data_IF_167288224516
#
_entry.id   IF_167288224516
#
_cell.length_a   1.000
_cell.length_b   1.000
_cell.length_c   1.000
_cell.angle_alpha   90.00
_cell.angle_beta   90.00
_cell.angle_gamma   90.00
#
_symmetry.space_group_name_H-M   'P 1'
#
loop_
_entity.id
_entity.type
_entity.pdbx_description
1 polymer ?
#
# COMPACT_ATOMS: atom_id res chain seq x y z
N UNK A 1 24.40 5.56 23.69
CA UNK A 1 24.90 6.26 22.41
C UNK A 1 24.05 6.59 21.72
N UNK A 2 24.53 7.85 21.81
CA UNK A 2 23.64 9.20 20.80
C UNK A 2 24.09 8.63 19.32
N UNK A 3 23.29 8.81 18.53
CA UNK A 3 23.07 9.51 16.77
C UNK A 3 22.05 9.69 16.82
N UNK A 4 22.06 11.36 16.46
CA UNK A 4 21.51 12.81 16.09
C UNK A 4 21.72 12.78 14.74
N UNK A 5 20.99 12.17 13.51
CA UNK A 5 20.96 12.81 12.19
C UNK A 5 21.07 14.49 12.09
N UNK A 6 22.24 15.69 11.76
CA UNK A 6 22.43 16.33 12.12
C UNK A 6 22.02 16.94 10.04
N UNK A 7 21.52 18.09 9.88
CA UNK A 7 20.80 18.42 8.48
C UNK A 7 22.36 19.32 8.49
N UNK A 8 22.99 18.45 7.54
CA UNK A 8 23.89 19.64 6.51
C UNK A 8 23.16 20.83 6.12
N UNK A 9 23.07 22.05 6.19
CA UNK A 9 22.82 23.11 6.08
C UNK A 9 24.24 23.80 4.84
N UNK A 10 24.57 23.46 3.67
CA UNK A 10 25.30 24.46 3.09
C UNK A 10 25.30 26.16 2.87
N UNK A 11 26.07 26.83 3.89
CA UNK A 11 25.79 27.91 4.11
C UNK A 11 26.92 28.29 2.91
N UNK A 12 26.69 29.48 2.11
CA UNK A 12 27.08 29.69 0.81
C UNK A 12 27.64 31.41 1.61
N UNK A 13 29.10 31.22 1.25
CA UNK A 13 29.47 32.75 1.88
C UNK A 13 29.58 33.60 0.66
N UNK A 14 28.70 34.24 0.52
CA UNK A 14 28.24 35.65 -0.33
C UNK A 14 29.26 36.37 0.69
N UNK A 15 30.20 37.05 -0.15
CA UNK A 15 31.25 38.43 0.18
C UNK A 15 30.90 39.33 0.26
N UNK A 16 30.46 40.30 1.30
CA UNK A 16 29.65 41.52 0.96
C UNK A 16 30.76 42.42 0.91
N UNK A 17 31.05 43.34 -0.69
CA UNK A 17 31.43 43.66 -1.39
C UNK A 17 31.10 45.32 -0.61
N UNK A 18 31.26 45.73 0.48
CA UNK A 18 31.14 47.46 0.83
C UNK A 18 31.51 48.40 -0.37
N UNK A 19 30.28 48.53 -1.19
CA UNK A 19 30.23 49.79 -2.15
C UNK A 19 29.86 50.98 -1.64
N UNK A 20 31.03 52.34 -1.17
CA UNK A 20 30.58 53.13 -0.38
C UNK A 20 29.60 54.12 -1.06
N UNK A 21 28.52 54.22 0.11
CA UNK A 21 27.57 55.16 0.10
C UNK A 21 28.09 56.47 -0.18
N UNK A 22 28.51 57.05 -1.26
CA UNK A 22 28.03 58.19 -1.58
C UNK A 22 28.15 59.01 -3.49
N UNK A 23 26.97 58.63 -3.77
CA UNK A 23 26.49 59.37 -5.06
C UNK A 23 25.41 58.57 -4.89
N UNK A 24 24.18 59.22 -4.48
CA UNK A 24 22.79 58.55 -5.00
C UNK A 24 21.97 59.62 -5.23
N UNK A 25 22.13 60.69 -6.35
CA UNK A 25 21.78 61.54 -7.15
C UNK A 25 21.80 61.14 -8.37
N UNK A 26 20.52 60.56 -9.01
CA UNK A 26 19.80 60.83 -10.19
C UNK A 26 20.42 59.18 -10.78
N UNK A 27 20.03 58.50 -10.84
CA UNK A 27 19.90 57.13 -11.36
C UNK A 27 18.65 57.11 -12.06
N UNK A 28 18.45 57.15 -13.24
CA UNK A 28 17.34 57.17 -14.67
C UNK A 28 16.60 56.34 -14.23
N UNK A 29 15.05 56.31 -14.49
CA UNK A 29 13.93 55.24 -14.43
C UNK A 29 14.45 54.16 -14.51
N UNK A 30 15.30 53.80 -15.83
CA UNK A 30 15.56 52.70 -16.60
C UNK A 30 16.04 51.64 -15.70
N UNK A 31 17.28 52.29 -14.87
CA UNK A 31 18.30 51.83 -14.22
C UNK A 31 17.41 51.03 -12.83
N UNK A 32 16.56 52.10 -12.16
CA UNK A 32 15.59 51.15 -11.03
C UNK A 32 14.93 50.28 -11.25
N UNK A 33 14.30 50.25 -12.52
CA UNK A 33 13.37 49.48 -12.97
C UNK A 33 14.11 47.66 -13.02
N UNK A 34 15.72 48.20 -13.71
CA UNK A 34 16.31 46.84 -13.89
C UNK A 34 16.71 46.33 -12.58
N UNK A 35 16.40 47.18 -11.60
CA UNK A 35 17.49 46.54 -10.47
C UNK A 35 15.99 45.92 -9.64
N UNK A 36 14.85 46.56 -9.64
CA UNK A 36 14.08 46.09 -8.72
C UNK A 36 13.62 44.62 -10.15
N UNK A 37 13.58 44.42 -11.11
CA UNK A 37 13.52 43.22 -11.67
C UNK A 37 14.29 41.90 -11.18
N UNK A 38 16.42 42.79 -11.12
CA UNK A 38 16.27 41.43 -10.66
C UNK A 38 16.69 40.98 -9.37
N UNK A 39 16.00 42.21 -8.24
CA UNK A 39 15.94 41.29 -6.78
C UNK A 39 14.44 40.48 -6.98
N UNK A 40 13.37 40.94 -7.78
CA UNK A 40 12.21 40.33 -8.16
C UNK A 40 12.18 38.90 -8.62
N UNK A 41 13.58 38.82 -9.70
CA UNK A 41 13.67 37.29 -10.52
C UNK A 41 14.04 36.66 -9.29
N UNK A 42 15.25 36.76 -8.35
CA UNK A 42 16.18 35.84 -7.20
C UNK A 42 14.92 35.78 -6.44
N UNK A 43 13.64 36.72 -5.85
CA UNK A 43 13.00 36.65 -4.90
C UNK A 43 12.11 35.70 -5.70
N UNK A 44 11.66 35.16 -6.83
CA UNK A 44 10.64 34.23 -7.58
C UNK A 44 11.21 32.94 -7.52
N UNK A 45 12.68 32.67 -8.06
CA UNK A 45 13.98 31.78 -8.20
C UNK A 45 13.42 31.42 -6.78
N UNK A 46 13.92 31.68 -5.44
CA UNK A 46 14.06 31.15 -4.56
C UNK A 46 12.49 30.90 -3.88
N UNK A 47 11.76 31.24 -3.98
CA UNK A 47 10.50 31.09 -3.83
C UNK A 47 9.85 29.49 -4.82
N UNK A 48 10.29 29.56 -5.83
CA UNK A 48 10.33 28.40 -6.87
C UNK A 48 11.19 27.30 -5.99
N UNK A 49 12.50 27.42 -5.63
CA UNK A 49 13.25 26.49 -4.87
C UNK A 49 12.62 25.84 -4.05
N UNK A 50 11.52 26.69 -2.88
CA UNK A 50 11.24 26.38 -1.48
C UNK A 50 9.79 25.92 -1.84
N UNK A 51 9.32 26.15 -2.94
CA UNK A 51 8.10 25.07 -3.23
C UNK A 51 8.42 23.76 -3.58
N UNK A 52 8.99 23.65 -4.88
CA UNK A 52 10.32 22.23 -5.11
C UNK A 52 10.49 21.17 -3.87
N UNK A 53 10.53 22.16 -2.76
CA UNK A 53 11.34 21.64 -1.95
C UNK A 53 9.99 21.08 -0.75
N UNK A 54 9.04 21.81 -0.69
CA UNK A 54 8.20 21.33 0.05
C UNK A 54 7.12 20.55 -0.63
N UNK A 55 7.06 20.57 -1.68
CA UNK A 55 6.34 19.27 -2.84
C UNK A 55 7.20 17.86 -2.77
N UNK A 56 8.60 17.76 -2.34
CA UNK A 56 9.19 17.12 -2.02
C UNK A 56 8.77 16.10 -0.41
N UNK A 57 8.79 16.88 0.42
CA UNK A 57 8.05 16.74 1.81
C UNK A 57 6.97 16.10 1.81
N UNK A 58 5.95 16.92 0.56
CA UNK A 58 4.77 16.40 0.81
C UNK A 58 4.52 14.76 0.77
N UNK A 59 5.63 14.78 -0.58
CA UNK A 59 5.29 13.58 -1.14
C UNK A 59 6.12 12.23 -0.19
N UNK A 60 7.05 12.69 0.34
CA UNK A 60 8.10 12.18 1.67
C UNK A 60 6.48 11.43 2.64
N UNK A 61 5.85 12.48 3.28
CA UNK A 61 4.78 12.71 4.10
C UNK A 61 3.66 11.56 3.69
N UNK A 62 3.17 11.64 2.02
CA UNK A 62 2.14 10.18 1.73
C UNK A 62 2.91 9.33 1.92
N UNK A 63 4.16 8.98 1.57
CA UNK A 63 4.62 7.90 1.84
C UNK A 63 4.59 7.09 2.98
N UNK A 64 5.01 8.06 4.00
CA UNK A 64 5.41 7.47 5.30
C UNK A 64 3.79 7.51 5.91
N UNK A 65 2.89 7.60 5.12
CA UNK A 65 1.47 7.33 5.85
C UNK A 65 1.25 5.76 5.20
N UNK A 66 1.32 5.71 3.79
CA UNK A 66 0.99 4.90 3.44
C UNK A 66 2.13 3.80 3.58
N UNK A 67 3.14 3.62 4.32
CA UNK A 67 3.81 2.57 4.87
C UNK A 67 3.46 2.41 6.50
N UNK A 68 2.96 3.58 6.85
CA UNK A 68 2.42 3.09 8.36
C UNK A 68 0.72 2.63 8.12
N UNK A 69 0.48 2.88 7.28
CA UNK A 69 -1.24 2.28 7.39
C UNK A 69 -0.56 0.90 6.50
N UNK A 70 -0.05 0.04 6.27
CA UNK A 70 0.48 -1.09 5.50
C UNK A 70 0.80 -1.73 6.71
N UNK A 71 1.79 -1.09 7.40
CA UNK A 71 2.15 -1.78 8.60
C UNK A 71 1.02 -2.22 9.62
N UNK A 72 0.10 -1.48 9.94
CA UNK A 72 -0.96 -1.59 10.90
C UNK A 72 -2.25 -2.92 10.09
N UNK A 73 -2.32 -2.81 8.50
CA UNK A 73 -3.61 -3.46 8.37
C UNK A 73 -2.38 -4.80 8.14
N UNK A 74 -1.06 -5.27 8.28
CA UNK A 74 -0.68 -6.31 8.36
C UNK A 74 -0.90 -6.39 9.97
N UNK A 75 -0.31 -6.14 10.93
CA UNK A 75 -0.48 -6.31 12.27
C UNK A 75 -2.12 -7.10 12.49
N UNK A 76 -3.03 -6.05 11.67
CA UNK A 76 -4.70 -6.61 11.49
C UNK A 76 -5.09 -8.16 11.50
N UNK A 77 -4.29 -8.41 10.16
CA UNK A 77 -4.24 -9.90 9.69
C UNK A 77 -3.76 -10.67 10.69
N UNK A 78 -2.33 -10.53 10.86
CA UNK A 78 -1.78 -11.77 12.06
C UNK A 78 -2.85 -11.79 12.58
N UNK A 79 -3.19 -10.37 13.65
CA UNK A 79 -4.26 -10.55 14.80
C UNK A 79 -4.80 -11.96 14.44
N UNK A 80 -5.80 -11.41 12.96
CA UNK A 80 -6.86 -12.47 12.78
C UNK A 80 -6.22 -13.91 12.46
N UNK A 81 -5.24 -14.36 11.87
CA UNK A 81 -4.52 -15.23 12.09
C UNK A 81 -4.77 -16.17 13.53
N UNK A 82 -3.91 -15.22 14.47
CA UNK A 82 -4.07 -15.57 15.56
C UNK A 82 -5.23 -15.97 16.12
N UNK A 83 -6.28 -15.04 16.17
CA UNK A 83 -7.50 -15.48 16.60
C UNK A 83 -8.04 -16.65 16.65
N UNK A 84 -7.98 -17.12 15.00
CA UNK A 84 -8.41 -18.41 14.49
C UNK A 84 -7.55 -19.71 14.75
N UNK A 85 -6.71 -19.32 15.20
CA UNK A 85 -5.49 -20.16 15.87
C UNK A 85 -5.92 -21.05 17.33
N UNK A 86 -6.08 -19.66 18.15
CA UNK A 86 -6.89 -19.72 19.85
C UNK A 86 -7.89 -20.56 19.11
N UNK A 87 -9.14 -20.21 18.89
CA UNK A 87 -10.25 -21.06 18.68
C UNK A 87 -10.47 -22.38 17.82
N UNK A 88 -9.34 -22.77 16.90
CA UNK A 88 -9.20 -24.27 16.83
C UNK A 88 -8.18 -24.76 17.83
N UNK A 89 -7.64 -24.36 18.37
CA UNK A 89 -7.04 -25.21 19.45
C UNK A 89 -8.18 -24.84 20.70
N UNK A 90 -9.04 -24.32 21.34
CA UNK A 90 -10.11 -24.11 22.00
C UNK A 90 -11.37 -25.12 21.30
N UNK A 91 -11.80 -25.24 20.52
CA UNK A 91 -12.23 -26.61 19.98
C UNK A 91 -11.33 -27.67 20.36
N UNK A 92 -10.34 -27.65 19.21
CA UNK A 92 -9.79 -29.12 20.21
C UNK A 92 -9.51 -29.52 21.15
N UNK A 93 -9.23 -28.81 22.23
CA UNK A 93 -9.49 -29.32 23.54
C UNK A 93 -10.97 -29.43 24.45
N UNK A 94 -12.14 -28.73 23.60
CA UNK A 94 -13.54 -29.35 23.80
C UNK A 94 -13.63 -30.69 23.43
N UNK A 95 -12.99 -31.07 22.49
CA UNK A 95 -13.25 -32.33 22.04
C UNK A 95 -12.83 -33.17 22.63
N UNK A 96 -11.51 -33.24 22.97
CA UNK A 96 -10.56 -34.04 23.43
C UNK A 96 -11.16 -33.95 25.32
N UNK A 97 -11.89 -33.22 25.88
CA UNK A 97 -12.15 -33.18 27.18
C UNK A 97 -13.12 -33.78 26.95
N UNK A 98 -14.45 -34.04 25.85
CA UNK A 98 -15.58 -34.77 25.45
C UNK A 98 -15.15 -36.18 25.87
N UNK A 99 -14.00 -36.52 24.69
CA UNK A 99 -13.47 -38.40 24.01
C UNK A 99 -13.15 -38.54 26.05
N UNK A 100 -12.80 -37.93 26.46
CA UNK A 100 -11.74 -38.06 28.16
C UNK A 100 -12.94 -38.12 28.69
N UNK A 101 -14.13 -37.52 28.92
CA UNK A 101 -15.27 -38.06 29.77
C UNK A 101 -16.22 -39.57 29.21
N UNK A 102 -16.14 -39.31 27.61
CA UNK A 102 -16.45 -40.42 26.87
C UNK A 102 -16.12 -42.25 27.36
N UNK A 103 -14.73 -41.59 27.26
CA UNK A 103 -13.97 -43.37 27.63
C UNK A 103 -14.04 -42.94 29.66
N UNK A 104 -14.63 -42.25 30.38
CA UNK A 104 -14.42 -42.82 31.92
C UNK A 104 -15.70 -43.34 32.02
N UNK A 105 -17.06 -43.22 31.18
CA UNK A 105 -17.89 -43.68 31.24
C UNK A 105 -18.02 -45.03 30.61
N UNK A 106 -17.62 -45.56 29.53
CA UNK A 106 -16.65 -46.60 29.06
C UNK A 106 -16.44 -47.41 30.29
N UNK A 107 -15.05 -46.76 31.06
CA UNK A 107 -14.85 -47.53 32.15
C UNK A 107 -15.72 -47.61 33.54
N UNK A 108 -16.59 -46.77 33.62
CA UNK A 108 -17.29 -46.77 34.53
C UNK A 108 -18.41 -48.04 34.37
N UNK A 109 -18.82 -48.18 33.17
CA UNK A 109 -19.54 -49.41 32.50
C UNK A 109 -19.26 -50.70 32.87
N UNK A 110 -17.59 -50.69 32.73
CA UNK A 110 -16.81 -52.00 32.24
C UNK A 110 -16.70 -52.30 33.75
N UNK A 111 -16.36 -51.40 34.86
CA UNK A 111 -16.26 -51.86 36.19
C UNK A 111 -18.15 -52.30 37.26
N UNK A 112 -18.72 -51.53 36.45
CA UNK A 112 -20.11 -52.16 36.68
C UNK A 112 -20.66 -53.91 36.51
N UNK A 113 -19.95 -54.09 34.67
CA UNK A 113 -20.33 -55.40 34.54
C UNK A 113 -19.17 -56.35 35.02
N UNK A 114 -17.93 -56.11 35.42
CA UNK A 114 -17.11 -56.97 36.44
C UNK A 114 -17.94 -56.89 37.82
N UNK A 115 -18.45 -56.50 38.38
CA UNK A 115 -18.77 -56.29 39.85
C UNK A 115 -20.26 -57.27 39.67
N UNK A 116 -21.05 -57.46 38.27
CA UNK A 116 -22.21 -58.23 38.15
C UNK A 116 -21.85 -59.08 37.54
N UNK A 117 -20.66 -59.92 37.14
CA UNK A 117 -19.65 -61.12 36.78
C UNK A 117 -19.61 -61.39 38.20
N UNK A 118 -18.82 -60.88 38.79
CA UNK A 118 -18.63 -61.19 40.33
C UNK A 118 -19.27 -61.61 41.44
N UNK A 119 -20.76 -61.56 41.04
CA UNK A 119 -21.54 -61.72 42.27
C UNK A 119 -22.25 -62.79 41.31
N UNK A 120 -22.40 -63.06 40.00
CA UNK A 120 -23.31 -64.45 39.58
C UNK A 120 -22.81 -65.93 40.33
N UNK A 121 -23.70 -66.43 40.95
CA UNK A 121 -23.42 -67.79 41.66
C UNK A 121 -22.93 -68.90 40.47
N UNK A 122 -23.50 -68.80 39.49
CA UNK A 122 -23.20 -70.25 38.23
C UNK A 122 -22.18 -70.22 37.21
N UNK A 123 -21.54 -68.70 37.35
CA UNK A 123 -20.55 -68.87 36.55
C UNK A 123 -19.08 -68.72 37.18
N UNK A 124 -19.21 -69.07 38.34
CA UNK A 124 -17.44 -69.93 38.95
C UNK A 124 -16.56 -70.40 38.31
N UNK A 125 -16.59 -70.78 37.14
CA UNK A 125 -15.33 -70.83 35.96
C UNK A 125 -15.14 -70.64 35.00
N UNK A 126 -15.41 -68.73 34.61
CA UNK A 126 -14.77 -68.07 33.17
C UNK A 126 -13.90 -67.31 33.38
N UNK A 127 -13.15 -67.67 34.06
CA UNK A 127 -11.75 -67.10 33.87
C UNK A 127 -11.29 -66.30 33.06
N UNK A 128 -12.04 -67.05 31.96
CA UNK A 128 -11.57 -65.80 30.28
C UNK A 128 -12.47 -64.89 29.81
N UNK A 129 -13.86 -64.25 31.24
CA UNK A 129 -14.52 -63.26 30.81
C UNK A 129 -14.04 -62.29 31.77
N UNK A 130 -13.39 -62.64 33.03
CA UNK A 130 -12.50 -61.54 33.96
C UNK A 130 -11.74 -61.02 33.52
N UNK A 131 -10.66 -61.96 32.96
CA UNK A 131 -9.84 -61.63 32.09
C UNK A 131 -9.65 -60.66 31.08
N UNK A 132 -10.55 -60.74 30.06
CA UNK A 132 -10.97 -59.43 28.99
C UNK A 132 -11.81 -58.48 29.83
N UNK A 133 -12.44 -58.20 30.15
CA UNK A 133 -13.04 -57.17 31.13
C UNK A 133 -11.77 -56.76 31.68
N UNK A 134 -11.07 -57.33 32.32
CA UNK A 134 -9.74 -56.56 33.01
C UNK A 134 -8.92 -55.98 31.84
N UNK A 135 -8.61 -56.73 30.75
CA UNK A 135 -7.76 -56.15 29.45
C UNK A 135 -8.45 -55.24 29.13
N UNK A 136 -9.54 -54.83 28.71
CA UNK A 136 -10.80 -53.86 28.11
C UNK A 136 -10.49 -52.87 29.28
N UNK A 137 -10.60 -52.95 30.39
CA UNK A 137 -10.67 -52.11 31.47
C UNK A 137 -8.72 -51.16 31.44
N UNK A 138 -8.12 -51.94 31.51
CA UNK A 138 -6.56 -51.58 30.84
C UNK A 138 -6.40 -50.94 29.96
N UNK A 139 -7.22 -50.94 29.00
CA UNK A 139 -7.00 -50.40 27.38
C UNK A 139 -7.57 -49.22 27.38
N UNK A 140 -8.75 -48.78 28.17
CA UNK A 140 -9.86 -47.66 28.41
C UNK A 140 -8.82 -46.90 29.10
N UNK A 141 -8.22 -47.36 30.62
CA UNK A 141 -7.78 -46.66 30.96
C UNK A 141 -5.75 -46.00 30.11
N UNK A 142 -5.25 -46.82 29.51
CA UNK A 142 -3.91 -46.25 28.65
C UNK A 142 -4.90 -45.38 27.53
N UNK A 143 -6.23 -45.36 27.28
CA UNK A 143 -6.39 -44.13 25.82
C UNK A 143 -6.88 -42.99 26.28
N UNK A 144 -7.37 -43.24 27.74
CA UNK A 144 -7.45 -41.90 28.63
C UNK A 144 -7.02 -40.90 29.14
N UNK A 145 -5.48 -42.03 29.64
CA UNK A 145 -4.08 -40.95 29.59
C UNK A 145 -3.40 -40.63 28.50
N UNK A 146 -3.82 -41.30 27.39
CA UNK A 146 -3.10 -40.62 26.20
C UNK A 146 -3.85 -39.16 25.95
N UNK A 147 -5.39 -39.59 26.16
CA UNK A 147 -6.21 -38.50 26.06
C UNK A 147 -5.72 -37.04 26.30
N UNK A 148 -5.60 -37.33 27.63
CA UNK A 148 -5.28 -36.24 29.00
C UNK A 148 -3.95 -35.73 28.63
N UNK A 149 -2.71 -36.54 27.77
CA UNK A 149 -1.46 -36.29 27.15
C UNK A 149 -1.74 -35.58 26.09
N UNK A 150 -2.95 -35.36 25.31
CA UNK A 150 -2.88 -34.83 24.12
C UNK A 150 -3.56 -33.17 25.09
N UNK A 151 -4.40 -33.52 25.71
CA UNK A 151 -5.23 -32.20 26.24
C UNK A 151 -3.88 -31.47 26.47
N UNK A 152 -3.26 -31.65 27.46
CA UNK A 152 -2.15 -31.26 28.22
C UNK A 152 -1.45 -30.25 26.90
N UNK A 153 -0.73 -31.44 26.01
CA UNK A 153 -0.10 -30.50 25.19
C UNK A 153 -0.84 -29.18 24.44
N UNK A 154 -1.87 -29.89 23.87
CA UNK A 154 -3.13 -28.52 23.89
C UNK A 154 -3.48 -27.59 24.51
N UNK A 155 -3.53 -27.21 25.53
CA UNK A 155 -3.42 -26.73 26.72
C UNK A 155 -1.92 -25.44 26.50
N UNK A 156 -1.11 -26.48 26.66
CA UNK A 156 0.50 -25.37 26.25
C UNK A 156 0.63 -24.77 25.61
N UNK A 157 0.20 -25.31 24.00
CA UNK A 157 0.17 -24.70 22.69
C UNK A 157 -1.05 -23.31 22.73
N UNK A 158 -2.40 -23.61 23.51
CA UNK A 158 -2.88 -22.80 23.55
C UNK A 158 -2.66 -20.93 24.48
N UNK A 159 -1.45 -21.16 25.42
CA UNK A 159 -1.62 -20.71 26.26
C UNK A 159 0.17 -19.81 25.40
N UNK A 160 0.73 -20.38 24.83
CA UNK A 160 1.68 -20.00 23.50
C UNK A 160 1.39 -19.19 22.44
N UNK A 161 -0.02 -19.38 22.05
CA UNK A 161 -0.70 -19.04 21.21
C UNK A 161 -1.13 -17.62 21.90
N UNK A 162 -1.97 -17.35 23.09
CA UNK A 162 -2.47 -16.56 23.63
C UNK A 162 -1.39 -15.36 23.29
N UNK A 163 -0.11 -16.06 24.70
CA UNK A 163 1.12 -14.76 24.38
C UNK A 163 1.43 -14.33 22.93
N UNK A 164 1.62 -15.32 22.09
CA UNK A 164 1.85 -14.28 20.55
C UNK A 164 1.26 -13.55 20.35
N UNK A 165 -0.54 -14.01 20.43
CA UNK A 165 -1.52 -12.37 20.03
C UNK A 165 -1.31 -11.42 20.98
N UNK A 166 -0.80 -11.29 22.57
CA UNK A 166 -0.83 -10.11 22.82
C UNK A 166 0.31 -9.74 22.31
N UNK A 167 1.53 -10.25 22.12
CA UNK A 167 2.53 -9.59 21.18
C UNK A 167 2.34 -8.80 20.06
N UNK A 168 1.76 -9.77 19.25
CA UNK A 168 0.54 -8.88 17.91
C UNK A 168 -0.30 -7.68 17.81
N UNK A 169 -1.01 -7.86 19.47
CA UNK A 169 -1.72 -6.97 19.91
C UNK A 169 -0.75 -5.58 19.88
N UNK A 170 0.28 -5.55 20.71
CA UNK A 170 1.47 -4.72 21.10
C UNK A 170 1.35 -3.87 19.97
N UNK A 171 2.36 -4.73 19.00
CA UNK A 171 2.32 -4.35 17.61
C UNK A 171 1.58 -3.48 17.00
N UNK A 172 0.24 -3.87 16.98
CA UNK A 172 -0.89 -3.10 16.42
C UNK A 172 -1.48 -2.18 16.27
N UNK A 173 -0.88 -1.88 18.59
CA UNK A 173 -1.11 -0.83 19.22
C UNK A 173 0.05 0.36 18.60
N UNK A 174 1.24 0.38 18.38
CA UNK A 174 2.51 0.84 17.94
C UNK A 174 2.46 1.31 16.32
N UNK A 175 1.70 0.07 15.24
CA UNK A 175 1.55 0.44 14.20
C UNK A 175 0.58 1.45 14.15
N UNK A 176 -0.88 1.46 14.97
CA UNK A 176 -1.49 2.54 14.96
C UNK A 176 -0.96 3.76 15.31
N UNK A 177 -0.21 3.95 16.88
CA UNK A 177 0.22 5.00 16.81
C UNK A 177 0.79 5.88 16.18
N UNK A 178 1.98 5.55 15.28
CA UNK A 178 2.70 5.80 13.81
C UNK A 178 1.83 6.34 13.02
N UNK A 179 0.37 5.43 12.81
CA UNK A 179 -0.12 6.34 11.39
C UNK A 179 -0.72 6.87 12.02
N UNK A 180 -1.22 7.59 12.97
CA UNK A 180 -2.02 8.58 13.57
C UNK A 180 -0.90 9.86 13.62
N UNK A 181 0.57 9.43 14.58
CA UNK A 181 1.65 10.44 14.19
C UNK A 181 1.97 11.25 12.69
N UNK A 182 1.92 9.73 11.60
CA UNK A 182 2.32 10.01 10.29
C UNK A 182 1.04 11.07 9.83
N UNK A 183 -0.35 10.88 9.81
CA UNK A 183 -1.22 11.78 9.84
C UNK A 183 -1.12 13.20 10.04
N UNK A 184 -0.98 13.22 11.77
CA UNK A 184 -0.43 14.45 12.45
C UNK A 184 0.92 15.13 11.16
N UNK A 185 2.05 14.43 10.97
CA UNK A 185 2.93 15.01 10.10
C UNK A 185 2.71 15.37 9.02
N UNK A 186 2.18 14.68 8.49
CA UNK A 186 1.00 15.23 7.32
C UNK A 186 0.54 16.67 7.05
N UNK A 187 -0.25 16.90 7.85
CA UNK A 187 -1.11 17.98 8.08
C UNK A 187 -0.19 18.92 8.10
N UNK A 188 1.20 18.80 8.84
CA UNK A 188 2.05 20.31 9.13
C UNK A 188 2.42 20.40 8.06
N UNK A 189 2.55 19.33 6.90
CA UNK A 189 3.80 19.27 5.68
C UNK A 189 2.71 20.24 4.35
N UNK A 190 1.28 19.74 5.04
CA UNK A 190 0.54 19.98 3.88
C UNK A 190 0.11 21.83 3.87
N UNK A 191 0.34 21.97 5.01
CA UNK A 191 -0.13 23.61 5.33
C UNK A 191 1.02 24.67 5.13
N UNK A 192 2.48 23.72 5.22
CA UNK A 192 3.71 24.17 4.66
C UNK A 192 4.02 24.51 3.18
N UNK A 193 3.43 23.62 2.37
CA UNK A 193 3.10 23.08 1.19
C UNK A 193 2.60 24.16 0.60
N UNK A 194 1.26 24.74 1.40
CA UNK A 194 0.05 25.77 0.23
C UNK A 194 0.95 26.94 1.07
N UNK A 195 1.30 27.53 1.57
CA UNK A 195 2.28 28.78 2.29
C UNK A 195 3.33 28.80 1.33
N UNK A 196 4.15 27.71 0.84
CA UNK A 196 5.33 28.11 -0.14
C UNK A 196 4.16 28.47 -1.52
N UNK A 197 3.61 27.64 -2.37
CA UNK A 197 2.65 27.90 -3.39
C UNK A 197 1.99 29.16 -3.08
N UNK A 198 1.49 29.68 -2.06
CA UNK A 198 1.07 30.94 -1.93
C UNK A 198 1.99 31.96 -2.21
N UNK A 199 3.36 31.63 -1.49
CA UNK A 199 4.85 32.86 -1.58
C UNK A 199 5.25 32.82 -3.24
N UNK A 200 5.28 31.62 -3.31
CA UNK A 200 5.45 31.87 -4.47
C UNK A 200 5.08 32.47 -6.19
N UNK A 201 3.44 32.10 -5.88
CA UNK A 201 2.26 33.18 -6.70
C UNK A 201 2.42 34.26 -6.64
N UNK A 202 3.04 35.37 -5.23
CA UNK A 202 3.22 36.19 -5.34
C UNK A 202 4.72 37.11 -5.49
N UNK A 203 5.36 35.81 -5.07
CA UNK A 203 6.96 36.65 -5.68
C UNK A 203 6.59 36.70 -7.51
N UNK A 204 6.15 35.14 -8.08
CA UNK A 204 6.32 35.03 -9.46
C UNK A 204 5.15 36.58 -9.93
N UNK A 205 4.04 36.69 -9.39
CA UNK A 205 3.43 38.06 -9.88
C UNK A 205 4.39 39.28 -9.83
N UNK A 206 4.82 39.80 -8.65
CA UNK A 206 5.68 40.61 -8.38
C UNK A 206 6.62 40.65 -9.47
N UNK A 207 7.68 39.61 -9.83
CA UNK A 207 8.42 39.40 -10.90
C UNK A 207 7.96 39.65 -12.44
N UNK A 208 6.70 39.09 -12.86
CA UNK A 208 6.21 39.75 -13.77
C UNK A 208 5.85 41.00 -13.83
N UNK A 209 5.83 41.66 -12.74
CA UNK A 209 5.14 43.03 -12.86
C UNK A 209 6.69 43.90 -13.25
N UNK A 210 7.91 43.61 -12.20
CA UNK A 210 8.77 44.48 -12.41
C UNK A 210 9.45 44.06 -13.94
N UNK A 211 9.44 42.88 -14.72
CA UNK A 211 9.77 42.65 -16.05
C UNK A 211 8.81 43.93 -16.81
N UNK A 212 7.84 43.98 -16.41
CA UNK A 212 6.51 44.45 -17.29
C UNK A 212 7.39 46.00 -17.13
N UNK A 213 7.85 46.37 -16.05
CA UNK A 213 7.95 48.14 -15.83
C UNK A 213 9.21 48.40 -16.47
N UNK A 214 10.29 47.21 -16.57
CA UNK A 214 11.69 47.88 -17.22
C UNK A 214 11.61 47.18 -18.40
N UNK A 215 10.67 46.58 -19.30
CA UNK A 215 10.16 46.34 -20.40
C UNK A 215 9.62 47.91 -21.37
N UNK A 216 8.84 48.45 -20.24
CA UNK A 216 8.36 49.53 -20.70
C UNK A 216 8.99 51.24 -20.22
N UNK A 217 9.60 50.94 -19.62
CA UNK A 217 11.36 51.61 -19.26
C UNK A 217 11.90 51.65 -20.30
N UNK A 218 12.30 50.51 -21.30
CA UNK A 218 13.05 50.50 -22.17
C UNK A 218 12.54 50.33 -23.28
N UNK A 219 11.15 51.27 -23.66
CA UNK A 219 10.87 51.08 -24.99
C UNK A 219 10.02 50.05 -25.39
N UNK A 220 9.38 48.83 -24.60
CA UNK A 220 9.04 47.65 -25.08
C UNK A 220 7.47 47.78 -25.81
N UNK A 221 7.30 47.74 -26.78
CA UNK A 221 5.47 47.49 -27.33
C UNK A 221 4.57 46.70 -25.94
N UNK A 222 3.22 47.50 -25.53
CA UNK A 222 1.70 46.36 -25.11
C UNK A 222 2.35 45.08 -25.51
N UNK A 223 2.43 44.71 -26.48
CA UNK A 223 2.51 43.02 -26.95
C UNK A 223 3.39 42.25 -26.15
N UNK A 224 4.23 43.23 -26.18
CA UNK A 224 5.50 42.00 -25.49
C UNK A 224 5.13 42.16 -23.85
N UNK A 225 4.76 42.53 -23.00
CA UNK A 225 3.64 42.70 -21.51
C UNK A 225 2.85 42.28 -21.51
N UNK A 226 2.41 41.89 -22.88
CA UNK A 226 1.17 40.86 -22.34
C UNK A 226 1.55 38.94 -22.81
N UNK A 227 2.79 39.19 -23.41
CA UNK A 227 3.32 37.81 -23.40
C UNK A 227 4.40 37.49 -22.22
N UNK A 228 4.61 38.65 -21.67
CA UNK A 228 5.28 38.70 -20.01
C UNK A 228 3.99 37.19 -19.05
N UNK A 229 2.85 38.28 -19.27
CA UNK A 229 1.54 37.47 -18.45
C UNK A 229 1.32 36.61 -19.05
N UNK A 230 1.28 35.65 -20.29
CA UNK A 230 1.33 34.66 -20.26
C UNK A 230 2.45 33.41 -19.91
N UNK A 231 3.36 33.98 -19.61
CA UNK A 231 4.30 33.03 -19.59
C UNK A 231 4.44 32.20 -18.15
N UNK A 232 4.41 31.00 -17.78
CA UNK A 232 3.74 30.60 -16.32
C UNK A 232 4.85 29.91 -15.82
N UNK A 233 6.49 30.34 -15.85
CA UNK A 233 7.50 29.80 -15.12
C UNK A 233 8.43 31.31 -15.10
N UNK A 234 9.56 30.95 -14.02
CA UNK A 234 10.45 32.17 -13.58
C UNK A 234 11.48 32.24 -15.06
N UNK A 235 11.59 30.76 -15.39
CA UNK A 235 12.95 31.03 -16.11
C UNK A 235 12.09 31.11 -18.30
N UNK A 236 10.68 31.00 -18.02
CA UNK A 236 10.05 31.54 -19.45
C UNK A 236 9.81 33.21 -19.15
N UNK A 237 10.13 33.51 -17.94
CA UNK A 237 9.35 35.16 -18.13
C UNK A 237 10.74 35.79 -18.51
N UNK A 238 12.53 35.35 -17.52
CA UNK A 238 13.73 35.18 -17.52
C UNK A 238 14.04 35.64 -19.37
N UNK A 239 13.64 34.46 -19.92
CA UNK A 239 13.97 34.29 -21.25
C UNK A 239 13.09 35.40 -22.37
N UNK A 240 12.54 35.29 -21.78
CA UNK A 240 11.41 36.50 -22.79
C UNK A 240 12.15 37.80 -22.29
N UNK A 241 12.28 37.95 -21.26
CA UNK A 241 13.36 39.71 -20.71
C UNK A 241 14.10 39.40 -21.56
N UNK A 242 14.93 38.74 -21.63
CA UNK A 242 16.81 38.90 -22.35
C UNK A 242 16.12 39.06 -23.82
N UNK A 243 15.68 38.10 -24.54
CA UNK A 243 15.17 38.22 -25.88
C UNK A 243 14.40 39.55 -26.41
N UNK A 244 13.59 39.95 -25.41
CA UNK A 244 13.29 41.65 -26.14
C UNK A 244 13.91 42.73 -25.56
N UNK A 245 15.07 42.81 -24.70
CA UNK A 245 15.79 43.85 -24.62
C UNK A 245 17.09 43.49 -25.57
N UNK A 246 17.74 42.46 -25.84
CA UNK A 246 18.02 42.17 -26.86
C UNK A 246 17.87 42.71 -28.59
N UNK A 247 16.94 42.70 -28.60
CA UNK A 247 15.86 42.98 -29.72
C UNK A 247 15.82 44.75 -29.64
N UNK A 248 15.65 45.25 -29.01
CA UNK A 248 15.68 46.89 -28.60
C UNK A 248 16.81 47.74 -28.54
N UNK A 249 17.73 46.86 -28.13
CA UNK A 249 19.36 47.06 -27.74
C UNK A 249 19.97 47.18 -28.96
N UNK A 250 19.62 46.07 -29.76
CA UNK A 250 19.82 46.08 -31.87
C UNK A 250 19.45 47.46 -32.12
N UNK A 251 20.09 48.41 -32.73
CA UNK A 251 19.79 49.21 -33.82
C UNK A 251 19.14 48.59 -35.21
N UNK A 252 17.94 48.99 -35.59
CA UNK A 252 17.39 48.26 -36.58
C UNK A 252 18.26 49.21 -37.87
N UNK A 253 18.68 48.00 -38.42
CA UNK A 253 19.18 48.73 -39.86
C UNK A 253 18.23 48.76 -40.56
N UNK A 254 17.61 50.07 -41.34
CA UNK A 254 16.52 50.40 -41.96
C UNK A 254 16.51 49.55 -42.95
N UNK A 255 15.29 48.69 -43.45
CA UNK A 255 14.50 48.26 -44.71
C UNK A 255 14.88 49.53 -45.96
N UNK A 256 15.88 49.28 -46.40
CA UNK A 256 15.78 50.58 -47.73
C UNK A 256 14.40 49.77 -48.61
N UNK A 257 13.73 50.78 -48.83
CA UNK A 257 13.27 51.62 -49.84
C UNK A 257 12.41 50.25 -50.72
N UNK A 258 10.84 50.13 -50.87
CA UNK A 258 10.00 49.94 -51.56
C UNK A 258 10.21 50.54 -52.93
N UNK A 259 10.24 49.82 -54.16
CA UNK A 259 10.30 50.68 -55.35
C UNK A 259 8.79 50.10 -55.96
N UNK A 260 7.67 51.09 -56.25
CA UNK A 260 5.89 50.53 -56.69
C UNK A 260 6.47 50.27 -58.19
N UNK A 261 5.70 50.05 -59.35
CA UNK A 261 5.53 49.40 -60.24
C UNK A 261 5.18 50.14 -61.74
N UNK A 262 5.87 48.93 -62.36
CA UNK A 262 5.23 48.90 -63.74
C UNK A 262 5.28 49.96 -65.48
N UNK A 263 5.86 49.72 -66.32
CA UNK A 263 4.83 48.72 -67.39
C UNK A 263 5.90 47.54 -68.46
N UNK A 264 5.12 46.82 -68.90
CA UNK A 264 5.69 45.68 -70.05
C UNK A 264 5.77 46.31 -71.26
N UNK A 265 7.08 46.02 -71.66
CA UNK A 265 6.53 44.84 -73.01
C UNK A 265 7.22 43.55 -73.66
N UNK A 266 6.96 42.48 -73.59
CA UNK A 266 6.75 41.34 -74.53
C UNK A 266 8.18 40.38 -75.33
N UNK A 267 7.90 39.53 -76.26
CA UNK A 267 8.64 37.97 -75.52
C UNK A 267 9.67 37.59 -76.32
N UNK A 268 10.10 36.58 -76.15
CA UNK A 268 11.06 35.10 -76.57
C UNK A 268 12.09 34.73 -76.31
N UNK A 269 12.94 33.31 -76.27
CA UNK A 269 11.82 32.36 -76.49
C UNK A 269 12.31 30.91 -75.32
N UNK A 270 11.47 29.94 -75.51
CA UNK A 270 11.59 28.88 -74.88
C UNK A 270 12.78 28.09 -74.65
N UNK A 271 13.75 27.24 -73.16
CA UNK A 271 13.75 26.20 -73.76
C UNK A 271 13.09 25.20 -73.03
N UNK A 272 12.86 24.26 -73.16
CA UNK A 272 12.16 22.66 -73.36
C UNK A 272 12.02 22.43 -71.82
N UNK A 273 10.84 21.66 -71.21
CA UNK A 273 10.44 20.93 -70.55
C UNK A 273 11.31 19.58 -69.79
N UNK A 274 12.39 19.58 -68.87
CA UNK A 274 12.54 18.73 -67.91
C UNK A 274 11.95 18.21 -67.24
N UNK A 275 12.07 16.44 -66.70
CA UNK A 275 11.08 15.96 -66.93
C UNK A 275 10.50 15.79 -65.50
N UNK A 276 8.96 15.39 -64.83
CA UNK A 276 8.36 15.64 -63.76
C UNK A 276 9.19 14.42 -62.59
N UNK A 277 9.49 14.83 -61.97
CA UNK A 277 9.67 13.75 -60.33
C UNK A 277 9.16 13.41 -60.06
N UNK A 278 8.54 12.01 -59.95
CA UNK A 278 7.07 11.39 -59.32
C UNK A 278 7.07 11.58 -57.60
N UNK A 279 5.62 11.99 -57.90
CA UNK A 279 5.14 12.12 -56.26
C UNK A 279 5.65 10.93 -55.10
N UNK A 280 6.58 11.58 -54.43
CA UNK A 280 6.49 10.78 -53.21
C UNK A 280 5.74 10.39 -52.54
N UNK A 281 5.46 9.18 -52.29
CA UNK A 281 4.26 8.11 -51.56
C UNK A 281 3.92 8.85 -50.36
N UNK A 282 2.81 9.08 -50.42
CA UNK A 282 2.04 9.40 -48.87
C UNK A 282 2.07 8.85 -47.37
N UNK A 283 2.55 9.23 -46.88
CA UNK A 283 2.82 8.55 -45.34
C UNK A 283 1.74 7.63 -44.76
N UNK A 284 1.90 5.96 -44.40
CA UNK A 284 1.02 5.82 -43.80
C UNK A 284 0.65 6.01 -42.63
N UNK A 285 -0.86 6.29 -42.42
CA UNK A 285 -2.03 6.65 -41.58
C UNK A 285 -1.48 5.78 -40.21
N UNK A 286 -1.01 6.50 -39.43
CA UNK A 286 -1.19 6.48 -37.80
C UNK A 286 -2.16 5.06 -37.30
N UNK A 287 -1.67 4.32 -35.96
CA UNK A 287 -2.11 3.55 -35.72
C UNK A 287 -3.80 4.40 -34.81
N UNK A 288 -4.89 4.59 -34.76
CA UNK A 288 -5.79 5.06 -33.80
C UNK A 288 -5.53 4.27 -32.63
N UNK A 289 -5.77 5.33 -31.78
CA UNK A 289 -5.64 5.23 -30.35
C UNK A 289 -6.38 4.24 -29.35
N UNK A 290 -6.23 3.34 -29.21
CA UNK A 290 -7.15 1.76 -28.68
C UNK A 290 -8.03 2.62 -27.67
N UNK A 291 -9.57 2.19 -27.39
CA UNK A 291 -10.46 2.47 -27.08
C UNK A 291 -10.09 2.64 -25.46
N UNK A 292 -10.14 3.81 -24.38
CA UNK A 292 -10.12 3.91 -22.98
C UNK A 292 -10.57 2.79 -22.58
N UNK A 293 -10.73 1.86 -21.41
CA UNK A 293 -11.44 0.83 -21.31
C UNK A 293 -12.85 2.17 -20.34
N UNK A 294 -14.04 1.18 -20.32
CA UNK A 294 -15.09 1.97 -20.29
C UNK A 294 -15.07 2.17 -18.25
N UNK A 295 -15.57 3.58 -17.24
CA UNK A 295 -15.35 3.16 -15.63
C UNK A 295 -16.30 2.22 -15.43
N UNK A 296 -16.02 1.58 -14.62
CA UNK A 296 -16.58 0.68 -13.66
C UNK A 296 -17.93 1.01 -13.21
N UNK A 297 -18.59 0.14 -12.89
CA UNK A 297 -19.96 0.39 -12.43
C UNK A 297 -20.10 0.90 -10.86
N UNK A 298 -20.83 1.96 -10.67
CA UNK A 298 -20.92 2.13 -9.24
C UNK A 298 -21.41 1.28 -8.10
N UNK A 299 -20.59 1.41 -6.86
CA UNK A 299 -21.47 0.28 -6.22
C UNK A 299 -22.54 0.83 -5.88
N UNK A 300 -23.44 -0.39 -5.77
CA UNK A 300 -25.38 -0.12 -5.21
C UNK A 300 -25.03 0.36 -4.04
N UNK A 301 -26.24 1.31 -3.42
CA UNK A 301 -26.35 1.28 -1.93
C UNK A 301 -27.10 0.34 -1.13
N UNK A 302 -26.14 0.63 0.12
CA UNK A 302 -26.25 -0.80 1.13
C UNK A 302 -27.88 -0.48 1.25
N UNK A 303 -28.61 -1.81 1.36
CA UNK A 303 -29.69 -1.86 2.06
C UNK A 303 -29.93 -1.56 3.86
N UNK A 304 -30.74 -0.47 3.98
CA UNK A 304 -31.37 0.43 5.38
C UNK A 304 -31.34 -0.58 6.53
N UNK A 305 -30.94 -0.70 7.62
CA UNK A 305 -30.93 -1.52 8.76
C UNK A 305 -32.48 -1.76 8.86
N UNK A 306 -33.10 -2.75 9.19
CA UNK A 306 -34.54 -3.47 9.43
C UNK A 306 -34.17 -3.34 10.65
N UNK A 307 -35.50 -2.59 11.52
CA UNK A 307 -35.70 -2.29 13.09
C UNK A 307 -36.01 -3.69 13.92
N UNK A 308 -34.80 -3.85 15.02
CA UNK A 308 -34.90 -4.96 16.13
C UNK A 308 -36.21 -5.20 16.37
N UNK A 309 -36.91 -6.37 16.03
CA UNK A 309 -37.65 -6.88 17.37
C UNK A 309 -37.49 -7.05 18.46
N UNK A 310 -37.83 -6.66 19.71
CA UNK A 310 -38.18 -6.45 21.66
C UNK A 310 -38.47 -8.05 21.54
N UNK A 311 -38.22 -8.81 22.99
CA UNK A 311 -37.84 -10.23 23.39
C UNK A 311 -39.03 -11.06 23.70
N UNK A 312 -38.24 -12.54 23.36
CA UNK A 312 -39.43 -13.58 23.50
C UNK A 312 -40.22 -13.92 24.70
N UNK A 313 -41.13 -14.77 24.85
CA UNK A 313 -41.93 -15.68 25.24
C UNK A 313 -41.15 -16.93 25.25
N UNK A 314 -40.60 -17.42 27.05
CA UNK A 314 -40.40 -19.04 27.14
C UNK A 314 -40.92 -20.03 26.24
N UNK A 315 -40.75 -21.73 26.37
CA UNK A 315 -40.91 -22.67 25.28
C UNK A 315 -41.72 -23.24 26.08
N UNK A 316 -41.98 -23.88 24.72
CA UNK A 316 -43.46 -25.82 24.78
C UNK A 316 -43.02 -27.01 23.82
N UNK A 317 -41.96 -27.44 23.93
CA UNK A 317 -41.92 -29.02 23.47
C UNK A 317 -42.45 -29.77 21.96
N UNK A 318 -41.25 -30.62 21.48
CA UNK A 318 -41.53 -31.59 21.56
C UNK A 318 -41.86 -31.68 19.92
N UNK A 319 -40.95 -32.36 18.91
CA UNK A 319 -41.20 -33.33 18.25
C UNK A 319 -39.79 -33.44 17.14
N UNK A 320 -39.49 -34.79 17.08
CA UNK A 320 -38.59 -34.91 15.52
C UNK A 320 -38.76 -35.32 14.46
N UNK A 321 -38.28 -35.50 13.84
CA UNK A 321 -37.28 -36.47 12.72
C UNK A 321 -36.38 -36.07 11.47
N UNK A 322 -35.55 -36.92 11.27
CA UNK A 322 -34.93 -37.14 10.02
C UNK A 322 -34.65 -36.39 8.46
N UNK A 323 -32.97 -36.26 8.16
CA UNK A 323 -32.32 -36.73 7.64
C UNK A 323 -32.33 -36.13 6.00
N UNK A 324 -31.03 -35.52 5.99
CA UNK A 324 -30.10 -36.20 4.63
C UNK A 324 -28.84 -35.14 4.19
N UNK A 325 -27.85 -35.60 3.85
CA UNK A 325 -26.19 -35.24 3.47
C UNK A 325 -26.29 -34.85 1.84
N UNK A 326 -25.73 -34.40 0.99
CA UNK A 326 -24.61 -34.47 0.86
C UNK A 326 -23.61 -33.16 0.52
N UNK A 327 -22.54 -34.11 0.99
CA UNK A 327 -21.30 -34.15 0.15
C UNK A 327 -20.29 -32.39 0.01
N UNK A 328 -18.25 -32.43 0.07
CA UNK A 328 -17.55 -32.45 -0.61
C UNK A 328 -17.37 -31.89 -1.67
N UNK A 329 -17.12 -30.95 -1.88
CA UNK A 329 -16.23 -30.83 -3.36
C UNK A 329 -14.94 -30.22 -3.15
N UNK A 330 -13.92 -31.08 -2.97
CA UNK A 330 -12.21 -30.91 -3.02
C UNK A 330 -11.46 -30.57 -4.45
N UNK A 331 -11.56 -29.19 -4.01
CA UNK A 331 -9.80 -28.49 -5.58
C UNK A 331 -9.49 -27.34 -5.11
N UNK A 332 -8.82 -27.07 -3.96
CA UNK A 332 -7.77 -26.00 -4.23
C UNK A 332 -6.52 -26.16 -3.32
N UNK A 333 -5.28 -26.29 -3.73
CA UNK A 333 -4.15 -26.44 -2.65
C UNK A 333 -3.73 -24.75 -2.91
N UNK A 334 -3.59 -24.35 -1.74
CA UNK A 334 -3.11 -22.89 -1.54
C UNK A 334 -0.98 -23.27 -2.03
N UNK A 335 -1.40 -22.01 -2.92
CA UNK A 335 0.02 -21.82 -3.58
C UNK A 335 1.10 -21.19 -1.95
N UNK A 336 1.55 -21.82 -1.83
CA UNK A 336 3.09 -21.10 -0.65
C UNK A 336 4.01 -20.79 -1.54
N UNK A 337 4.51 -19.55 -2.04
CA UNK A 337 5.70 -19.32 -2.37
C UNK A 337 6.03 -18.12 -1.98
N UNK A 338 6.67 -17.93 -0.81
CA UNK A 338 7.18 -16.68 -0.42
C UNK A 338 8.97 -16.61 0.63
N UNK A 339 9.39 -16.87 0.30
CA UNK A 339 10.56 -17.85 1.41
C UNK A 339 11.00 -16.68 1.81
N UNK A 340 11.03 -15.88 2.92
CA UNK A 340 11.76 -15.30 3.73
C UNK A 340 10.71 -14.76 5.26
N UNK A 341 10.85 -15.93 6.13
CA UNK A 341 10.78 -15.68 7.60
C UNK A 341 11.03 -16.89 8.28
N UNK A 342 11.71 -16.82 9.04
CA UNK A 342 12.60 -18.00 9.97
C UNK A 342 11.51 -18.50 11.16
N UNK A 343 10.51 -17.61 11.48
CA UNK A 343 9.40 -18.08 12.16
C UNK A 343 8.49 -18.91 11.92
N UNK A 344 7.62 -19.18 10.13
CA UNK A 344 6.85 -20.02 9.62
C UNK A 344 7.31 -21.33 8.90
N UNK A 345 8.74 -21.68 9.05
CA UNK A 345 9.49 -23.36 9.28
C UNK A 345 9.15 -24.13 10.19
N UNK A 346 9.56 -23.58 11.54
CA UNK A 346 9.36 -24.09 12.54
C UNK A 346 8.02 -25.42 12.84
N UNK A 347 6.82 -24.19 12.35
CA UNK A 347 5.48 -24.66 12.79
C UNK A 347 5.02 -25.62 11.91
N UNK A 348 5.66 -24.88 10.53
CA UNK A 348 5.18 -26.41 9.64
C UNK A 348 5.84 -27.62 9.25
N UNK A 349 6.74 -27.50 10.13
CA UNK A 349 7.78 -28.94 9.69
C UNK A 349 7.26 -29.79 11.27
N UNK A 350 6.52 -29.57 11.93
CA UNK A 350 5.87 -29.72 13.39
C UNK A 350 5.04 -30.89 13.10
N UNK A 351 4.04 -30.02 12.08
CA UNK A 351 3.11 -31.30 11.46
C UNK A 351 3.13 -31.92 10.38
N UNK A 352 4.21 -31.66 9.47
CA UNK A 352 4.53 -32.95 8.90
C UNK A 352 4.86 -34.26 9.10
N UNK A 353 6.13 -33.99 10.50
CA UNK A 353 6.44 -34.96 11.12
C UNK A 353 5.09 -36.02 12.07
N UNK A 354 4.03 -35.71 12.10
CA UNK A 354 3.03 -36.33 12.77
C UNK A 354 1.96 -37.20 11.97
N UNK A 355 1.67 -36.46 10.48
CA UNK A 355 1.08 -37.72 9.49
C UNK A 355 2.01 -38.42 8.63
N UNK A 356 3.31 -38.37 8.89
CA UNK A 356 3.99 -39.32 8.16
C UNK A 356 4.25 -40.60 8.10
N UNK A 357 3.64 -40.85 9.98
CA UNK A 357 3.94 -42.57 10.60
C UNK A 357 3.16 -43.34 9.78
N UNK A 358 1.63 -42.53 9.45
CA UNK A 358 0.34 -43.52 9.58
C UNK A 358 0.61 -43.99 8.05
N UNK A 359 0.96 -43.69 7.35
CA UNK A 359 0.85 -44.42 5.81
C UNK A 359 1.85 -45.23 5.60
N UNK A 360 2.77 -45.82 6.08
CA UNK A 360 3.56 -47.06 5.58
C UNK A 360 3.74 -48.27 6.39
N UNK A 361 2.39 -48.46 7.44
CA UNK A 361 2.44 -49.90 8.17
C UNK A 361 1.40 -50.59 7.69
N UNK A 362 0.65 -50.54 6.86
CA UNK A 362 -0.11 -51.05 6.09
C UNK A 362 -0.43 -51.95 4.73
N UNK A 363 1.08 -51.80 4.27
CA UNK A 363 1.36 -52.38 3.07
C UNK A 363 2.51 -53.79 2.87
N UNK A 364 2.80 -54.70 4.78
CA UNK A 364 3.58 -55.58 4.63
C UNK A 364 2.79 -56.41 5.03
N UNK A 365 0.71 -56.77 5.57
CA UNK A 365 0.62 -58.01 5.89
C UNK A 365 -0.13 -58.31 5.02
N UNK A 366 -0.29 -57.92 3.30
CA UNK A 366 -0.99 -58.46 2.45
C UNK A 366 -0.29 -58.93 0.97
N UNK A 367 1.14 -59.47 1.61
CA UNK A 367 2.31 -60.57 0.61
C UNK A 367 2.56 -61.53 1.08
N UNK A 368 1.67 -62.30 2.23
CA UNK A 368 2.67 -63.16 2.91
C UNK A 368 1.55 -64.64 2.70
N UNK A 369 0.59 -64.05 2.80
CA UNK A 369 -0.60 -65.28 2.04
C UNK A 369 -0.75 -65.68 0.10
N UNK A 370 0.21 -65.40 -0.27
CA UNK A 370 0.34 -66.02 -1.64
C UNK A 370 1.31 -67.07 -1.60
N UNK A 371 2.32 -67.51 -0.90
CA UNK A 371 3.06 -68.30 -0.46
C UNK A 371 3.34 -68.73 0.70
N UNK A 372 1.83 -69.78 0.51
CA UNK A 372 2.13 -71.62 1.80
C UNK A 372 0.71 -72.12 1.35
#
# INVERSE_FOLDING_TARGET
>A
SAFGLASVSAALLVGAASVSADSVESAGPVAVAVTDSLDSEAAATKAEADLVAAKAELAAAEAAITAAKADFDTAQADLATAEATIAGLEQKMAELEKKIQEKEKEFEQVVLEQKMEQANPVNRGGDAEEDRLDELSGEIRRAKAALKAELQKTKESLEVAKKAYAGIEERKQVAAVKLDAANKAFAGVEEKHDQAMAKFAEAFAAYKEAVKAELKAAGASDFYTKKIDSANTVAGVKTLREMILDSIAKPEVEPEAKPEPKPEPKPEPKPEPKPEPKPEPKPKPEPKPEPKPKPEPKPEPKPKPQPKPAPAPKPEAKKEEKKAAPKQDANKLPSTGEATNPFFTAAALAVMAGAGVAAVSTRRKNQQDAKN
#
